data_IF_071859579834
#
_entry.id   IF_071859579834
#
_cell.length_a   1.000
_cell.length_b   1.000
_cell.length_c   1.000
_cell.angle_alpha   90.00
_cell.angle_beta   90.00
_cell.angle_gamma   90.00
#
_symmetry.space_group_name_H-M   'P 1'
#
loop_
_entity.id
_entity.type
_entity.pdbx_description
1 polymer ?
#
# COMPACT_ATOMS: atom_id res chain seq x y z
N UNK A 1 35.08 -50.43 18.29
CA UNK A 1 33.99 -49.65 17.63
C UNK A 1 32.86 -48.70 18.55
N UNK A 2 32.87 -47.28 17.57
CA UNK A 2 32.85 -46.06 18.16
C UNK A 2 31.00 -46.31 18.91
N UNK A 3 30.61 -45.61 19.69
CA UNK A 3 31.33 -43.89 20.20
C UNK A 3 30.53 -44.33 22.06
N UNK A 4 31.04 -43.39 23.11
CA UNK A 4 30.24 -43.01 23.65
C UNK A 4 29.57 -41.79 23.98
N UNK A 5 28.74 -42.01 25.01
CA UNK A 5 27.58 -41.04 25.30
C UNK A 5 28.57 -39.67 26.14
N UNK A 6 27.38 -38.36 25.55
CA UNK A 6 27.68 -37.37 26.56
C UNK A 6 28.51 -36.78 27.87
N UNK A 7 28.50 -35.58 27.84
CA UNK A 7 28.71 -34.94 29.36
C UNK A 7 27.79 -33.57 29.12
N UNK A 8 26.66 -33.38 29.87
CA UNK A 8 26.49 -31.94 30.52
C UNK A 8 27.80 -31.61 31.55
N UNK A 9 27.45 -30.15 32.21
CA UNK A 9 27.30 -30.15 33.30
C UNK A 9 27.10 -28.19 33.18
N UNK A 10 25.35 -28.13 34.14
CA UNK A 10 25.40 -27.41 35.61
C UNK A 10 25.00 -26.10 35.35
N UNK A 11 23.88 -25.81 35.42
CA UNK A 11 23.39 -25.28 37.17
C UNK A 11 23.98 -24.32 38.02
N UNK A 12 23.48 -23.45 38.56
CA UNK A 12 22.56 -23.27 39.68
C UNK A 12 21.70 -21.54 39.89
N UNK A 13 20.73 -21.19 39.67
CA UNK A 13 19.91 -22.19 41.34
C UNK A 13 19.65 -20.79 41.90
N UNK A 14 18.29 -20.44 42.49
CA UNK A 14 17.77 -19.96 43.76
C UNK A 14 17.35 -18.23 43.96
N UNK A 15 16.15 -17.65 44.14
CA UNK A 15 15.11 -18.86 44.94
C UNK A 15 14.44 -17.41 45.61
N UNK A 16 12.93 -17.87 45.60
CA UNK A 16 12.01 -17.53 46.36
C UNK A 16 11.40 -15.67 46.73
N UNK A 17 10.24 -15.39 47.07
CA UNK A 17 8.98 -16.22 47.95
C UNK A 17 7.97 -15.35 47.49
N UNK A 18 6.30 -16.27 47.58
CA UNK A 18 5.09 -15.88 48.25
C UNK A 18 4.78 -14.83 49.14
N UNK A 19 3.32 -14.93 48.27
CA UNK A 19 2.61 -13.86 49.23
C UNK A 19 1.23 -13.07 48.80
N UNK A 20 -0.18 -13.67 48.50
CA UNK A 20 -1.48 -13.37 49.79
C UNK A 20 -1.70 -12.04 49.17
N UNK A 21 -3.01 -12.02 48.59
CA UNK A 21 -4.27 -11.77 49.63
C UNK A 21 -5.12 -11.44 48.20
N UNK A 22 -6.46 -12.66 48.30
CA UNK A 22 -7.69 -11.97 48.01
C UNK A 22 -8.44 -10.90 49.59
N UNK A 23 -9.55 -9.99 49.74
CA UNK A 23 -11.10 -10.80 48.88
C UNK A 23 -11.75 -9.70 48.22
N UNK A 24 -12.70 -9.73 48.12
CA UNK A 24 -14.63 -9.65 48.07
C UNK A 24 -15.31 -10.03 46.95
N UNK A 25 -16.56 -10.89 46.86
CA UNK A 25 -17.55 -11.29 46.29
C UNK A 25 -18.61 -10.40 46.73
N UNK A 26 -19.25 -10.68 45.46
CA UNK A 26 -21.38 -11.09 45.84
C UNK A 26 -21.81 -11.11 44.55
N UNK A 27 -22.62 -12.19 44.74
CA UNK A 27 -23.81 -12.39 43.52
C UNK A 27 -24.70 -12.08 43.49
N UNK A 28 -25.55 -12.25 42.87
CA UNK A 28 -26.63 -12.35 42.92
C UNK A 28 -27.93 -12.97 41.52
N UNK A 29 -27.87 -14.14 41.32
CA UNK A 29 -29.11 -14.65 40.48
C UNK A 29 -29.93 -15.47 41.55
N UNK A 30 -31.37 -15.53 41.24
CA UNK A 30 -31.98 -16.03 40.56
C UNK A 30 -33.27 -15.87 39.86
N UNK A 31 -33.41 -16.27 38.63
CA UNK A 31 -34.31 -16.71 37.78
C UNK A 31 -36.09 -16.01 37.79
N UNK A 32 -36.58 -15.30 37.55
CA UNK A 32 -38.07 -15.77 37.03
C UNK A 32 -38.72 -14.94 35.59
N UNK A 33 -39.11 -16.01 34.74
CA UNK A 33 -40.14 -15.86 33.52
C UNK A 33 -41.54 -16.16 34.12
N UNK A 34 -42.37 -15.95 33.81
CA UNK A 34 -42.78 -15.03 32.00
C UNK A 34 -44.02 -14.28 31.77
N UNK A 35 -44.16 -13.17 30.91
CA UNK A 35 -45.51 -12.62 30.64
C UNK A 35 -45.33 -12.17 28.73
N UNK A 36 -46.10 -12.06 28.08
CA UNK A 36 -46.58 -11.83 26.76
C UNK A 36 -46.28 -10.42 26.50
N UNK A 37 -45.88 -10.21 25.31
CA UNK A 37 -45.80 -9.51 24.46
C UNK A 37 -47.55 -9.22 24.03
N UNK A 38 -47.53 -7.43 22.92
CA UNK A 38 -46.78 -7.23 22.29
C UNK A 38 -46.75 -5.42 21.74
N UNK A 39 -45.55 -4.77 21.04
CA UNK A 39 -45.78 -4.36 20.18
C UNK A 39 -44.14 -3.33 19.62
N UNK A 40 -43.73 -3.73 18.70
CA UNK A 40 -43.10 -2.88 17.63
C UNK A 40 -41.74 -2.14 18.11
N UNK A 41 -41.10 -2.56 17.75
CA UNK A 41 -40.37 -1.96 16.30
C UNK A 41 -38.57 -3.03 16.49
N UNK A 42 -38.62 -3.20 15.17
CA UNK A 42 -37.06 -3.99 14.49
C UNK A 42 -36.23 -2.78 14.80
N UNK A 43 -34.72 -3.40 15.26
CA UNK A 43 -33.08 -2.82 15.27
C UNK A 43 -33.08 -3.00 13.93
N UNK A 44 -32.88 -1.49 13.67
CA UNK A 44 -31.97 -0.99 12.52
C UNK A 44 -30.32 -0.31 13.23
N UNK A 45 -29.40 -1.07 13.07
CA UNK A 45 -27.98 -0.42 13.18
C UNK A 45 -27.95 0.49 11.62
N UNK A 46 -28.31 1.68 12.21
CA UNK A 46 -27.50 2.48 11.23
C UNK A 46 -26.20 2.22 10.47
N UNK A 47 -26.36 1.41 10.06
CA UNK A 47 -24.06 1.74 9.42
C UNK A 47 -24.16 2.99 8.90
N UNK A 48 -22.95 3.82 9.89
CA UNK A 48 -22.60 4.94 9.52
C UNK A 48 -21.69 5.04 8.18
N UNK A 49 -22.88 5.69 7.28
CA UNK A 49 -23.07 5.79 5.58
C UNK A 49 -21.35 7.34 6.11
N UNK A 50 -20.14 6.88 5.97
CA UNK A 50 -19.05 7.51 5.50
C UNK A 50 -19.31 8.19 4.37
N UNK A 51 -19.68 9.36 3.96
CA UNK A 51 -19.74 10.12 3.03
C UNK A 51 -18.60 10.54 2.20
N UNK A 52 -17.88 9.35 1.75
CA UNK A 52 -16.92 9.96 0.76
C UNK A 52 -16.89 11.14 0.03
N UNK A 53 -15.98 12.07 0.37
CA UNK A 53 -15.99 13.29 0.03
C UNK A 53 -15.27 13.59 -1.67
N UNK A 54 -16.60 14.22 -2.43
CA UNK A 54 -16.18 14.47 -3.60
C UNK A 54 -14.64 14.42 -4.75
N UNK A 55 -15.54 13.25 -5.91
CA UNK A 55 -14.08 13.51 -7.32
C UNK A 55 -12.96 13.97 -6.97
N UNK A 56 -11.84 13.51 -6.62
CA UNK A 56 -10.67 14.74 -6.62
C UNK A 56 -10.38 15.06 -8.16
N UNK A 57 -10.13 16.40 -8.03
CA UNK A 57 -10.10 17.27 -8.93
C UNK A 57 -8.89 16.07 -10.02
N UNK A 58 -8.91 16.47 -11.55
CA UNK A 58 -7.98 16.30 -12.55
C UNK A 58 -8.45 15.50 -13.17
N UNK A 59 -9.35 14.28 -12.45
CA UNK A 59 -9.83 13.23 -13.26
C UNK A 59 -11.78 13.90 -13.75
N UNK A 60 -11.83 13.46 -14.65
CA UNK A 60 -13.19 13.97 -15.32
C UNK A 60 -13.91 13.50 -14.26
N UNK A 61 -14.89 14.05 -13.67
CA UNK A 61 -16.08 13.94 -12.49
C UNK A 61 -16.75 12.42 -12.78
N UNK A 62 -16.80 12.17 -11.01
CA UNK A 62 -16.89 10.66 -11.44
C UNK A 62 -18.76 10.58 -11.28
N UNK A 63 -19.18 10.78 -12.33
CA UNK A 63 -20.54 10.91 -12.89
C UNK A 63 -20.94 9.65 -13.98
N UNK A 64 -19.99 8.81 -13.94
CA UNK A 64 -20.57 7.40 -15.04
C UNK A 64 -20.68 6.65 -14.67
N UNK A 65 -21.16 5.54 -15.39
CA UNK A 65 -20.91 3.55 -14.71
C UNK A 65 -19.50 3.49 -14.77
N UNK A 66 -19.47 2.29 -14.19
CA UNK A 66 -18.12 1.72 -14.02
C UNK A 66 -17.11 1.75 -15.03
N UNK A 67 -17.93 1.28 -16.29
CA UNK A 67 -17.03 0.91 -17.73
C UNK A 67 -16.75 2.06 -18.11
N UNK A 68 -17.29 3.82 -17.63
CA UNK A 68 -16.96 4.81 -18.17
C UNK A 68 -16.19 5.24 -17.34
N UNK A 69 -15.83 5.40 -16.40
CA UNK A 69 -14.58 5.36 -15.48
C UNK A 69 -13.63 4.69 -15.40
N UNK A 70 -13.64 3.11 -15.57
CA UNK A 70 -12.46 2.54 -16.30
C UNK A 70 -11.92 3.49 -17.64
N UNK A 71 -12.42 3.18 -18.34
CA UNK A 71 -11.56 4.33 -19.54
C UNK A 71 -11.13 5.07 -19.17
N UNK A 72 -11.45 6.23 -18.38
CA UNK A 72 -10.91 7.15 -17.78
C UNK A 72 -9.55 7.09 -17.06
N UNK A 73 -9.99 5.94 -16.60
CA UNK A 73 -8.59 5.81 -15.81
C UNK A 73 -7.19 4.98 -16.69
N UNK A 74 -7.47 4.13 -17.37
CA UNK A 74 -7.02 3.95 -18.91
C UNK A 74 -6.00 4.61 -19.27
N UNK A 75 -6.86 6.01 -19.51
CA UNK A 75 -6.10 7.10 -20.04
C UNK A 75 -5.72 8.01 -18.81
N UNK A 76 -5.89 8.28 -17.91
CA UNK A 76 -4.87 8.86 -16.63
C UNK A 76 -3.48 8.24 -16.86
N UNK A 77 -3.80 6.74 -16.62
CA UNK A 77 -2.87 5.94 -16.09
C UNK A 77 -1.74 6.21 -17.29
N UNK A 78 -1.80 6.22 -18.57
CA UNK A 78 -1.09 6.57 -19.85
C UNK A 78 -0.55 8.06 -19.52
N UNK A 79 -0.87 9.16 -18.78
CA UNK A 79 -0.55 10.38 -18.47
C UNK A 79 0.52 9.71 -17.39
N UNK A 80 -0.17 9.56 -16.21
CA UNK A 80 0.86 9.30 -15.05
C UNK A 80 1.98 8.41 -15.76
N UNK A 81 2.26 7.14 -16.34
CA UNK A 81 3.52 6.93 -16.81
C UNK A 81 4.42 8.02 -17.48
N UNK A 82 3.83 8.92 -18.62
CA UNK A 82 4.31 10.40 -18.98
C UNK A 82 5.17 10.77 -18.20
N UNK A 83 4.32 11.14 -16.68
CA UNK A 83 5.23 12.16 -15.58
C UNK A 83 6.16 11.29 -15.18
N UNK A 84 5.31 9.67 -14.67
CA UNK A 84 6.84 9.52 -14.04
C UNK A 84 8.27 9.35 -14.82
N UNK A 85 8.41 8.79 -16.17
CA UNK A 85 9.36 8.86 -17.46
C UNK A 85 9.85 10.20 -17.02
N UNK A 86 9.11 11.66 -17.63
CA UNK A 86 9.57 12.96 -17.15
C UNK A 86 10.40 13.13 -16.13
N UNK A 87 9.73 13.51 -14.42
CA UNK A 87 10.28 13.56 -13.89
C UNK A 87 11.39 12.58 -13.43
N UNK A 88 11.59 11.29 -13.76
CA UNK A 88 13.09 10.18 -13.46
C UNK A 88 13.89 10.75 -14.38
N UNK A 89 13.80 11.41 -15.39
CA UNK A 89 14.45 11.69 -16.59
C UNK A 89 14.90 13.36 -16.54
N UNK A 90 13.83 14.00 -15.87
CA UNK A 90 14.54 15.66 -15.13
C UNK A 90 15.68 15.30 -14.50
N UNK A 91 15.27 14.70 -13.05
CA UNK A 91 16.23 14.55 -12.18
C UNK A 91 17.30 13.59 -12.25
N UNK A 92 17.57 13.02 -13.43
CA UNK A 92 18.71 11.82 -14.05
C UNK A 92 18.78 10.98 -12.86
N UNK A 93 17.57 11.07 -12.01
CA UNK A 93 17.44 10.09 -10.67
C UNK A 93 16.24 9.12 -10.29
N UNK A 94 16.31 8.40 -10.10
CA UNK A 94 14.90 7.68 -9.72
C UNK A 94 14.76 6.00 -9.44
N UNK A 95 13.33 5.72 -9.42
CA UNK A 95 13.22 4.23 -9.81
C UNK A 95 12.06 4.16 -10.76
N UNK A 96 12.00 4.27 -12.20
CA UNK A 96 10.95 4.43 -13.00
C UNK A 96 9.96 3.20 -13.29
N UNK A 97 10.93 1.67 -13.23
CA UNK A 97 10.46 0.72 -13.41
C UNK A 97 9.17 -0.09 -12.25
N UNK A 98 9.48 0.05 -10.85
CA UNK A 98 8.64 0.04 -9.75
C UNK A 98 7.30 1.16 -9.29
N UNK A 99 7.45 2.15 -10.10
CA UNK A 99 6.95 3.40 -10.31
C UNK A 99 5.46 2.96 -11.13
N UNK A 100 5.83 2.48 -12.41
CA UNK A 100 5.31 1.80 -13.79
C UNK A 100 4.20 1.24 -13.19
N UNK A 101 5.03 -0.24 -12.20
CA UNK A 101 4.26 -1.09 -12.21
C UNK A 101 2.83 -1.10 -10.95
N UNK A 102 3.28 0.65 -10.28
CA UNK A 102 1.85 0.31 -9.24
C UNK A 102 0.80 1.36 -10.26
N UNK A 103 0.48 1.74 -11.34
CA UNK A 103 -0.07 2.79 -12.04
C UNK A 103 -1.50 2.53 -11.42
N UNK A 104 -1.91 0.88 -11.64
CA UNK A 104 -3.43 0.98 -11.75
C UNK A 104 -4.10 0.56 -10.60
N UNK A 105 -3.74 0.19 -9.56
CA UNK A 105 -4.08 -0.18 -8.43
C UNK A 105 -3.74 1.34 -7.53
N UNK A 106 -2.99 2.16 -7.76
CA UNK A 106 -2.97 2.86 -6.74
C UNK A 106 -4.10 4.23 -7.62
N UNK A 107 -4.28 4.00 -9.38
CA UNK A 107 -5.22 4.96 -9.74
C UNK A 107 -6.57 4.55 -9.27
N UNK A 108 -6.97 3.28 -8.55
CA UNK A 108 -7.96 2.33 -8.38
C UNK A 108 -8.18 3.63 -6.95
N UNK A 109 -7.27 3.22 -6.12
CA UNK A 109 -7.09 3.97 -4.90
C UNK A 109 -8.27 5.18 -4.57
N UNK A 110 -7.05 6.01 -5.32
CA UNK A 110 -7.21 7.10 -5.01
C UNK A 110 -8.66 7.66 -5.54
N UNK A 111 -9.02 6.99 -6.90
CA UNK A 111 -10.30 7.41 -7.20
C UNK A 111 -11.64 6.80 -6.64
N UNK A 112 -11.42 5.82 -6.50
CA UNK A 112 -12.48 4.95 -5.64
C UNK A 112 -12.37 4.43 -4.00
N UNK A 113 -11.54 4.06 -3.62
CA UNK A 113 -11.51 3.88 -2.41
C UNK A 113 -10.64 4.44 -1.03
N UNK A 114 -10.04 5.50 -1.18
CA UNK A 114 -9.48 7.14 -0.50
C UNK A 114 -10.38 7.57 -0.34
N UNK A 115 -10.68 8.31 0.88
CA UNK A 115 -11.60 9.63 1.11
C UNK A 115 -10.50 10.74 1.45
N UNK A 116 -9.82 10.76 0.67
CA UNK A 116 -8.11 12.09 0.96
C UNK A 116 -9.11 13.23 0.29
N UNK A 117 -8.66 14.54 0.82
CA UNK A 117 -8.94 16.03 0.47
C UNK A 117 -7.57 16.65 0.09
N UNK A 118 -7.52 17.33 -1.38
CA UNK A 118 -6.10 18.66 -1.53
C UNK A 118 -6.06 19.39 -0.48
N UNK A 119 -7.53 20.01 -0.13
CA UNK A 119 -7.74 20.87 0.24
C UNK A 119 -7.38 20.49 1.86
N UNK A 120 -7.73 19.58 2.59
CA UNK A 120 -7.34 19.32 3.86
C UNK A 120 -6.40 17.62 3.80
N UNK A 121 -5.11 18.06 3.73
CA UNK A 121 -4.90 16.81 3.47
C UNK A 121 -3.88 16.44 5.15
N UNK A 122 -4.34 17.11 6.03
CA UNK A 122 -4.20 16.86 7.31
C UNK A 122 -5.48 16.34 8.58
N UNK A 123 -6.09 16.06 7.78
CA UNK A 123 -7.82 15.54 8.30
C UNK A 123 -7.25 14.82 9.18
N UNK A 124 -8.06 14.98 10.24
CA UNK A 124 -8.09 13.28 11.11
C UNK A 124 -8.89 12.20 10.79
N UNK A 125 -9.49 12.64 9.99
CA UNK A 125 -10.63 11.54 9.42
C UNK A 125 -10.36 10.94 8.07
N UNK A 126 -9.29 11.46 7.16
CA UNK A 126 -9.00 11.12 5.95
C UNK A 126 -8.49 9.20 6.00
N UNK A 127 -8.35 8.68 5.40
CA UNK A 127 -7.93 7.23 4.89
C UNK A 127 -6.16 7.35 4.78
N UNK A 128 -5.61 6.58 5.06
CA UNK A 128 -4.16 6.34 5.53
C UNK A 128 -3.84 5.70 4.04
N UNK A 129 -2.63 6.07 3.45
CA UNK A 129 -2.02 5.34 2.67
C UNK A 129 -0.39 5.35 3.00
N UNK A 130 -0.09 4.29 3.34
CA UNK A 130 1.44 3.72 3.38
C UNK A 130 2.16 3.30 2.38
N UNK A 131 2.89 4.40 1.78
CA UNK A 131 3.57 3.46 0.80
C UNK A 131 5.03 3.29 1.61
N UNK A 132 5.34 2.09 1.81
CA UNK A 132 6.37 1.17 2.11
C UNK A 132 7.42 1.20 1.00
N UNK A 133 7.19 0.54 0.10
CA UNK A 133 7.61 0.78 -1.59
C UNK A 133 8.55 2.04 -2.25
N UNK A 134 8.62 2.82 -1.03
CA UNK A 134 8.70 4.18 -1.05
C UNK A 134 10.14 4.70 -2.09
N UNK A 135 11.01 3.92 -2.30
CA UNK A 135 11.99 4.19 -3.48
C UNK A 135 10.91 4.21 -4.87
N UNK A 136 9.76 3.77 -5.02
CA UNK A 136 8.73 4.51 -6.06
C UNK A 136 8.42 5.32 -6.10
N UNK A 137 8.63 6.77 -5.19
CA UNK A 137 7.59 7.58 -5.22
C UNK A 137 7.54 8.60 -6.61
N UNK A 138 8.08 8.25 -7.42
CA UNK A 138 7.83 8.95 -8.94
C UNK A 138 6.08 8.91 -9.34
N UNK A 139 5.63 7.46 -9.07
CA UNK A 139 4.06 7.12 -9.33
C UNK A 139 3.40 8.43 -7.86
N UNK A 140 4.15 8.28 -6.92
CA UNK A 140 3.00 8.87 -6.11
C UNK A 140 3.29 10.38 -6.12
N UNK A 141 4.53 10.76 -6.50
CA UNK A 141 4.15 12.40 -6.49
C UNK A 141 3.58 12.69 -7.88
N UNK A 142 3.58 12.18 -9.17
CA UNK A 142 2.47 12.15 -10.03
C UNK A 142 1.02 12.20 -10.12
N UNK A 143 0.75 11.42 -9.14
CA UNK A 143 -0.52 11.14 -8.38
C UNK A 143 -0.74 12.26 -7.73
N UNK A 144 -0.21 12.81 -6.55
CA UNK A 144 -0.09 14.01 -5.51
C UNK A 144 -0.15 15.53 -6.35
N UNK A 145 0.67 15.36 -7.78
CA UNK A 145 0.16 16.35 -8.45
C UNK A 145 -0.81 16.49 -9.26
N UNK A 146 -1.23 15.67 -10.10
CA UNK A 146 -2.76 15.33 -10.51
C UNK A 146 -4.16 15.92 -9.82
N UNK A 147 -3.64 15.66 -8.48
CA UNK A 147 -4.88 15.55 -7.40
C UNK A 147 -4.44 16.43 -6.53
N UNK A 148 -3.68 17.97 -7.24
CA UNK A 148 -3.56 19.46 -6.43
C UNK A 148 -3.19 19.48 -5.05
N UNK A 149 -2.48 17.71 -4.11
CA UNK A 149 -1.79 17.65 -2.92
C UNK A 149 -0.40 18.71 -2.96
N UNK A 150 -0.33 18.85 -4.24
CA UNK A 150 1.16 20.03 -4.28
C UNK A 150 1.14 20.74 -5.36
N UNK A 151 1.70 21.75 -5.33
CA UNK A 151 1.90 23.26 -5.88
C UNK A 151 3.25 23.72 -5.93
N UNK A 152 3.79 22.16 -7.16
CA UNK A 152 5.40 22.48 -7.26
C UNK A 152 4.99 21.79 -8.60
N UNK A 153 6.50 21.98 -9.32
CA UNK A 153 6.63 21.25 -10.72
C UNK A 153 7.51 20.20 -9.92
N UNK A 154 6.88 18.97 -10.40
CA UNK A 154 7.97 17.78 -10.21
C UNK A 154 8.98 17.09 -11.01
N UNK A 155 9.04 18.25 -12.16
CA UNK A 155 9.91 17.93 -12.98
C UNK A 155 11.11 18.97 -12.23
N UNK A 156 10.95 19.82 -11.69
CA UNK A 156 11.72 21.05 -11.18
C UNK A 156 12.05 20.44 -10.09
N UNK A 157 11.51 19.33 -9.23
CA UNK A 157 11.45 19.54 -7.33
C UNK A 157 12.17 18.11 -7.19
N UNK A 158 11.70 16.90 -7.77
CA UNK A 158 12.29 15.73 -7.42
C UNK A 158 13.65 15.72 -7.87
N UNK A 159 14.14 14.66 -6.37
CA UNK A 159 15.37 14.49 -6.09
C UNK A 159 16.60 15.99 -5.95
N UNK A 160 16.10 17.36 -5.99
CA UNK A 160 16.58 18.37 -5.86
C UNK A 160 16.96 18.70 -4.77
N UNK A 161 18.58 19.01 -4.62
CA UNK A 161 18.91 19.51 -3.08
C UNK A 161 17.98 20.92 -2.62
N UNK A 162 17.43 20.65 -1.41
CA UNK A 162 16.48 21.86 -1.14
C UNK A 162 14.90 21.86 -1.74
N UNK A 163 14.94 20.53 -2.71
CA UNK A 163 13.79 20.63 -3.18
C UNK A 163 12.30 19.77 -2.60
N UNK A 164 11.09 20.13 -2.58
CA UNK A 164 10.08 19.57 -2.10
C UNK A 164 9.77 18.44 -2.18
N UNK A 165 10.27 17.37 -3.17
CA UNK A 165 9.84 16.26 -3.54
C UNK A 165 11.04 15.02 -3.13
N UNK A 166 11.41 14.72 -2.12
CA UNK A 166 12.60 13.93 -1.63
C UNK A 166 12.59 12.84 -2.18
N UNK A 167 13.83 12.15 -2.49
CA UNK A 167 14.23 10.75 -3.11
C UNK A 167 13.43 9.72 -2.69
N UNK A 168 13.15 9.16 -1.44
CA UNK A 168 11.87 8.47 -0.71
C UNK A 168 10.77 9.26 -0.36
N UNK A 169 9.19 8.85 -0.68
CA UNK A 169 8.66 9.55 -0.08
C UNK A 169 8.91 9.75 1.48
N UNK A 170 8.11 11.22 1.59
CA UNK A 170 8.51 11.60 3.20
C UNK A 170 7.03 12.40 3.64
N UNK A 171 6.62 12.40 4.56
CA UNK A 171 5.57 13.26 4.90
C UNK A 171 5.98 14.48 5.17
N UNK A 172 7.07 14.93 4.47
CA UNK A 172 7.26 16.54 4.23
C UNK A 172 6.50 17.08 2.68
N UNK A 173 5.67 15.98 2.27
CA UNK A 173 5.30 16.24 0.92
C UNK A 173 3.53 15.81 1.65
N UNK A 174 2.68 16.83 1.31
CA UNK A 174 1.22 17.16 1.82
C UNK A 174 0.73 15.53 1.28
N UNK A 175 0.03 14.76 1.36
CA UNK A 175 -1.01 13.68 1.22
C UNK A 175 0.00 12.01 1.73
N UNK A 176 1.31 12.10 1.77
CA UNK A 176 2.22 11.15 1.81
C UNK A 176 2.55 11.02 3.85
N UNK A 177 1.83 9.96 4.05
CA UNK A 177 2.06 9.44 5.61
C UNK A 177 3.12 8.99 6.52
N UNK A 178 4.14 8.33 5.43
CA UNK A 178 4.90 7.06 5.74
C UNK A 178 6.48 8.01 5.28
N UNK A 179 7.31 7.97 6.54
CA UNK A 179 8.44 8.38 5.70
C UNK A 179 9.47 7.17 5.75
N UNK A 180 9.60 6.61 4.07
CA UNK A 180 9.89 5.28 3.63
C UNK A 180 11.56 5.51 3.73
N UNK A 181 12.22 4.31 3.20
CA UNK A 181 13.43 4.15 2.47
C UNK A 181 14.14 2.93 2.98
N UNK A 182 13.77 2.89 4.39
CA UNK A 182 13.85 1.70 4.92
C UNK A 182 12.86 0.35 4.62
N UNK A 183 13.01 -0.53 3.17
CA UNK A 183 12.06 -1.67 3.10
C UNK A 183 11.80 -2.16 4.37
N UNK A 184 10.39 -2.91 4.59
CA UNK A 184 9.96 -3.50 5.84
C UNK A 184 9.70 -3.66 6.60
N UNK A 185 9.16 -1.94 6.76
CA UNK A 185 8.58 -0.67 8.24
C UNK A 185 7.29 -0.50 7.72
N UNK A 186 6.88 -0.37 6.55
CA UNK A 186 5.20 0.48 5.97
C UNK A 186 4.31 -0.73 6.85
N UNK A 187 4.46 -1.96 6.53
CA UNK A 187 3.03 -2.68 6.98
C UNK A 187 2.99 -2.39 8.52
N UNK A 188 4.10 -2.48 9.07
CA UNK A 188 3.94 -2.29 10.86
C UNK A 188 3.97 -1.00 11.14
N UNK A 189 4.24 0.24 10.32
CA UNK A 189 3.41 1.54 10.55
C UNK A 189 2.08 1.76 10.50
N UNK A 190 1.94 0.94 8.92
CA UNK A 190 0.16 0.48 9.32
C UNK A 190 -1.01 0.34 10.29
N UNK A 191 0.07 -0.97 10.67
CA UNK A 191 -0.53 -1.72 12.21
C UNK A 191 -1.00 -0.67 13.14
N UNK A 192 0.32 -0.22 13.31
CA UNK A 192 0.03 1.12 14.05
C UNK A 192 -1.31 2.01 13.69
N UNK A 193 -0.79 2.71 12.96
CA UNK A 193 -2.37 3.29 12.39
C UNK A 193 -3.84 2.79 12.61
N UNK A 194 -3.66 1.96 12.24
CA UNK A 194 -4.68 0.85 12.20
C UNK A 194 -5.17 0.63 13.88
N UNK A 195 -4.36 -0.05 15.05
CA UNK A 195 -4.76 0.26 16.55
C UNK A 195 -4.97 1.92 16.61
N UNK A 196 -4.27 2.92 16.15
CA UNK A 196 -4.55 4.35 16.54
C UNK A 196 -6.20 4.63 16.35
N UNK A 197 -6.61 4.12 14.85
CA UNK A 197 -8.24 4.67 13.93
C UNK A 197 -9.25 3.94 16.06
N UNK A 198 -8.76 2.58 16.18
CA UNK A 198 -9.55 2.07 16.93
C UNK A 198 -9.48 3.04 18.50
N UNK A 199 -8.09 3.13 19.17
CA UNK A 199 -7.66 3.55 20.40
C UNK A 199 -8.52 4.88 20.39
N UNK A 200 -8.61 5.99 19.10
CA UNK A 200 -9.61 7.14 19.12
C UNK A 200 -11.00 7.43 18.52
N UNK A 201 -11.37 5.88 18.67
CA UNK A 201 -12.68 5.73 18.08
C UNK A 201 -12.89 6.36 16.75
N UNK A 202 -12.05 6.15 15.41
CA UNK A 202 -12.29 6.90 14.28
C UNK A 202 -12.52 5.69 13.82
N UNK A 203 -12.74 5.74 12.74
CA UNK A 203 -13.78 5.34 11.30
C UNK A 203 -12.95 5.62 9.81
N UNK A 204 -11.71 5.04 9.72
CA UNK A 204 -10.91 5.30 8.53
C UNK A 204 -10.00 4.26 7.96
N UNK A 205 -10.00 3.32 6.25
CA UNK A 205 -9.25 3.11 6.45
C UNK A 205 -8.01 3.39 6.35
N UNK A 206 -7.09 1.87 6.32
CA UNK A 206 -5.57 1.83 6.44
C UNK A 206 -4.87 0.72 5.53
N UNK A 207 -4.34 1.91 4.20
CA UNK A 207 -3.82 0.81 3.20
C UNK A 207 -2.19 0.91 3.31
N UNK A 208 -1.76 -0.23 2.54
CA UNK A 208 -0.38 -0.74 3.01
C UNK A 208 0.35 -1.08 1.57
N UNK A 209 1.44 -0.14 0.36
CA UNK A 209 1.81 -0.56 -0.36
C UNK A 209 2.82 -1.03 -0.27
N UNK A 210 3.46 -2.38 -0.80
CA UNK A 210 4.61 -3.46 -0.50
C UNK A 210 5.09 -3.79 -1.73
N UNK A 211 6.49 -3.67 -2.11
CA UNK A 211 7.02 -4.75 -2.66
C UNK A 211 7.41 -5.91 -2.54
N UNK A 212 7.24 -7.29 -3.56
CA UNK A 212 7.12 -8.56 -3.23
C UNK A 212 9.10 -9.16 -2.58
N UNK A 213 9.92 -7.86 -3.46
CA UNK A 213 11.35 -7.33 -2.77
C UNK A 213 11.60 -7.63 -1.64
N UNK A 214 10.46 -6.59 -1.17
CA UNK A 214 10.45 -5.75 0.26
C UNK A 214 10.18 -7.20 1.65
N UNK A 215 9.06 -8.00 1.54
CA UNK A 215 8.18 -9.01 1.66
C UNK A 215 9.26 -9.94 2.44
N UNK A 216 10.40 -10.29 1.84
CA UNK A 216 11.77 -10.60 2.33
C UNK A 216 12.29 -10.36 3.63
N UNK A 217 11.67 -8.66 4.01
CA UNK A 217 12.06 -8.38 5.20
C UNK A 217 11.42 -9.06 6.25
N UNK A 218 12.24 -9.64 7.44
CA UNK A 218 11.67 -10.20 8.57
C UNK A 218 10.51 -9.73 9.09
N UNK A 219 10.61 -8.00 9.33
CA UNK A 219 9.76 -7.24 10.04
C UNK A 219 8.26 -7.31 9.23
N UNK A 220 8.32 -7.79 7.99
CA UNK A 220 6.89 -7.81 7.35
C UNK A 220 6.09 -8.85 8.02
N UNK A 221 6.86 -10.46 8.34
CA UNK A 221 6.06 -11.32 8.97
C UNK A 221 5.80 -10.78 10.28
N UNK A 222 6.82 -10.14 11.17
CA UNK A 222 6.47 -9.86 12.60
C UNK A 222 4.57 -8.99 12.32
N UNK A 223 4.80 -7.70 11.43
CA UNK A 223 3.64 -7.03 11.15
C UNK A 223 2.00 -7.85 11.19
N UNK A 224 2.74 -8.71 10.15
CA UNK A 224 1.35 -9.87 9.35
C UNK A 224 1.10 -10.66 10.56
N UNK A 225 1.86 -10.95 11.16
CA UNK A 225 1.41 -12.21 12.68
C UNK A 225 0.56 -11.25 13.34
N UNK A 226 1.25 -9.97 13.96
CA UNK A 226 0.45 -9.15 14.60
C UNK A 226 -0.49 -8.48 14.11
N UNK A 227 -1.13 -8.09 13.03
CA UNK A 227 -2.38 -8.14 12.58
C UNK A 227 -3.48 -9.02 12.50
N UNK A 228 -3.18 -10.00 12.28
CA UNK A 228 -3.88 -11.45 12.30
C UNK A 228 -4.37 -11.74 13.38
N UNK A 229 -3.18 -11.59 14.50
CA UNK A 229 -3.68 -11.68 16.11
C UNK A 229 -4.79 -10.64 16.32
N UNK A 230 -4.28 -9.50 15.71
CA UNK A 230 -5.46 -8.83 16.51
C UNK A 230 -6.66 -8.21 15.67
N UNK A 231 -6.71 -8.90 14.49
CA UNK A 231 -7.80 -8.75 13.86
C UNK A 231 -7.90 -7.51 13.63
N UNK A 232 -6.62 -6.74 12.71
CA UNK A 232 -6.50 -5.41 12.57
C UNK A 232 -7.10 -4.80 11.39
N UNK A 233 -7.67 -3.95 11.34
CA UNK A 233 -8.01 -2.98 9.94
C UNK A 233 -7.51 -2.79 9.04
N UNK A 234 -6.42 -3.25 7.66
CA UNK A 234 -5.49 -3.15 7.02
C UNK A 234 -5.69 -3.69 5.85
N UNK A 235 -4.93 -2.92 4.77
CA UNK A 235 -5.43 -3.69 3.68
C UNK A 235 -4.08 -3.34 2.81
N UNK A 236 -3.38 -4.76 3.11
CA UNK A 236 -1.94 -4.70 2.32
C UNK A 236 -1.89 -4.94 0.68
N UNK A 237 -1.37 -4.29 0.05
CA UNK A 237 -1.16 -4.32 -1.17
C UNK A 237 0.16 -5.07 -2.01
N UNK A 238 0.33 -6.37 -2.26
CA UNK A 238 1.75 -6.74 -2.55
C UNK A 238 2.19 -6.53 -4.11
N UNK A 239 2.96 -5.10 -4.51
CA UNK A 239 2.99 -5.43 -6.33
C UNK A 239 4.02 -6.61 -6.00
N UNK A 240 3.94 -7.56 -7.16
CA UNK A 240 4.20 -8.99 -7.50
C UNK A 240 4.72 -8.58 -8.77
N UNK A 241 5.74 -8.11 -9.27
CA UNK A 241 6.58 -7.94 -10.25
C UNK A 241 7.61 -8.51 -10.57
N UNK A 242 7.80 -9.13 -9.71
CA UNK A 242 9.09 -10.67 -9.36
C UNK A 242 10.59 -9.87 -9.57
N UNK A 243 10.49 -8.42 -9.63
CA UNK A 243 12.03 -7.84 -9.87
C UNK A 243 12.31 -7.07 -8.76
N UNK A 244 13.27 -7.75 -8.55
CA UNK A 244 14.14 -6.80 -7.41
C UNK A 244 15.46 -6.17 -8.11
N UNK A 245 16.33 -5.38 -7.00
CA UNK A 245 17.32 -4.31 -7.63
C UNK A 245 18.69 -5.26 -8.08
N UNK A 246 19.10 -6.32 -8.20
CA UNK A 246 20.01 -6.85 -9.32
C UNK A 246 18.84 -8.11 -9.60
N UNK A 247 18.54 -8.98 -9.29
CA UNK A 247 17.62 -9.99 -9.74
C UNK A 247 16.70 -10.39 -9.75
N UNK A 248 15.98 -11.28 -10.43
CA UNK A 248 14.21 -11.66 -10.25
C UNK A 248 14.42 -12.27 -8.64
N UNK A 249 13.06 -12.31 -7.65
CA UNK A 249 12.93 -12.57 -6.50
C UNK A 249 13.03 -14.00 -6.36
N UNK A 250 12.49 -14.64 -7.91
CA UNK A 250 13.29 -16.11 -7.45
C UNK A 250 14.61 -16.88 -7.37
N UNK A 251 15.26 -15.84 -8.24
CA UNK A 251 17.02 -16.03 -8.31
C UNK A 251 17.90 -15.88 -6.92
N UNK A 252 16.47 -14.79 -6.22
CA UNK A 252 17.52 -14.57 -4.89
C UNK A 252 17.20 -15.25 -3.01
N UNK A 253 15.77 -15.26 -3.55
CA UNK A 253 14.98 -15.50 -2.63
C UNK A 253 13.84 -15.44 -2.77
N UNK A 254 13.42 -16.80 -2.86
CA UNK A 254 11.75 -17.30 -3.66
C UNK A 254 11.02 -16.92 -2.24
N UNK A 255 10.19 -16.41 -2.34
CA UNK A 255 9.16 -15.87 -1.48
C UNK A 255 7.49 -16.37 -1.51
N UNK A 256 7.65 -17.61 -2.67
CA UNK A 256 6.09 -17.88 -2.84
C UNK A 256 6.02 -19.51 -2.01
N UNK A 257 5.20 -20.01 -1.78
CA UNK A 257 3.17 -19.52 -1.84
C UNK A 257 3.49 -18.15 -0.85
N UNK A 258 2.88 -17.27 -1.53
CA UNK A 258 3.06 -16.06 -0.70
C UNK A 258 1.58 -15.69 -0.17
N UNK A 259 0.18 -16.08 -0.70
CA UNK A 259 -0.75 -16.05 -0.43
C UNK A 259 -0.94 -16.73 0.60
N UNK A 260 -0.40 -18.29 0.97
CA UNK A 260 -0.56 -19.24 1.81
C UNK A 260 0.09 -18.62 3.14
N UNK A 261 1.26 -17.68 3.11
CA UNK A 261 2.05 -17.54 4.18
C UNK A 261 1.40 -16.44 5.21
N UNK A 262 0.59 -15.47 4.34
CA UNK A 262 -0.24 -14.13 4.88
C UNK A 262 -1.76 -15.16 5.55
N UNK A 263 -2.25 -15.58 4.78
CA UNK A 263 -3.53 -16.67 5.22
C UNK A 263 -3.15 -17.41 6.19
N UNK A 264 -1.74 -18.05 6.93
CA UNK A 264 -1.01 -18.69 8.38
C UNK A 264 -1.45 -17.59 9.54
N UNK A 265 -1.13 -16.50 8.88
CA UNK A 265 -0.95 -15.33 9.90
C UNK A 265 -2.19 -14.88 10.25
N UNK A 266 -3.65 -15.31 9.08
CA UNK A 266 -5.14 -15.21 9.47
C UNK A 266 -5.44 -14.01 8.56
N UNK A 267 -5.06 -13.74 7.11
CA UNK A 267 -5.26 -12.56 6.52
C UNK A 267 -6.02 -13.61 5.47
N UNK A 268 -7.05 -12.40 4.78
CA UNK A 268 -7.89 -13.05 4.25
C UNK A 268 -7.09 -12.39 2.42
N UNK A 269 -7.27 -13.17 1.48
CA UNK A 269 -6.21 -12.96 0.40
C UNK A 269 -7.27 -13.08 -0.91
N UNK A 270 -6.63 -12.09 -1.83
CA UNK A 270 -7.14 -11.79 -3.34
C UNK A 270 -5.67 -12.05 -4.27
N UNK A 271 -5.72 -12.81 -5.24
CA UNK A 271 -4.89 -12.54 -6.33
C UNK A 271 -5.26 -11.81 -7.33
N UNK A 272 -5.00 -10.71 -7.80
CA UNK A 272 -5.63 -10.34 -9.05
C UNK A 272 -4.04 -10.14 -10.76
N UNK A 273 -4.72 -9.76 -11.80
CA UNK A 273 -3.57 -9.09 -12.87
C UNK A 273 -3.97 -7.57 -12.36
N UNK A 274 -2.47 -6.95 -11.89
CA UNK A 274 -2.48 -5.76 -11.43
C UNK A 274 -2.73 -4.45 -12.62
N UNK A 275 -2.44 -4.54 -13.73
CA UNK A 275 -2.81 -3.94 -14.45
C UNK A 275 -3.85 -3.81 -15.28
N UNK A 276 -5.47 -4.77 -14.40
CA UNK A 276 -6.57 -4.95 -14.98
C UNK A 276 -7.45 -4.09 -14.40
N UNK A 277 -7.74 -3.37 -14.37
CA UNK A 277 -8.55 -2.32 -13.73
C UNK A 277 -10.20 -2.92 -13.30
N UNK A 278 -10.86 -4.28 -14.19
CA UNK A 278 -11.80 -5.10 -14.07
C UNK A 278 -11.52 -5.94 -12.93
N UNK A 279 -10.07 -6.23 -13.25
CA UNK A 279 -9.75 -7.57 -11.93
C UNK A 279 -9.50 -7.21 -10.59
N UNK A 280 -9.00 -5.68 -10.39
CA UNK A 280 -9.01 -4.68 -9.13
C UNK A 280 -10.19 -4.71 -8.80
N UNK A 281 -11.15 -4.08 -9.59
CA UNK A 281 -12.81 -3.56 -9.21
C UNK A 281 -13.45 -4.81 -8.46
N UNK A 282 -12.98 -6.23 -9.10
CA UNK A 282 -13.65 -7.15 -8.43
C UNK A 282 -13.61 -7.88 -7.68
N UNK A 283 -12.27 -7.51 -7.36
CA UNK A 283 -11.28 -7.87 -6.01
C UNK A 283 -11.81 -6.99 -4.86
N UNK A 284 -11.65 -5.30 -5.13
CA UNK A 284 -12.35 -4.80 -4.27
C UNK A 284 -14.04 -4.18 -3.82
N UNK A 285 -14.61 -4.94 -4.31
CA UNK A 285 -15.97 -5.79 -3.89
C UNK A 285 -16.60 -6.25 -3.25
N UNK A 286 -14.89 -7.84 -2.72
CA UNK A 286 -15.03 -8.21 -1.68
C UNK A 286 -14.06 -8.18 -0.78
N UNK A 287 -13.11 -7.00 -1.12
CA UNK A 287 -12.43 -6.51 0.16
C UNK A 287 -12.54 -5.90 0.91
N UNK A 288 -13.84 -4.97 0.45
CA UNK A 288 -15.09 -3.85 1.22
C UNK A 288 -15.75 -4.58 1.91
N UNK A 289 -16.17 -5.84 1.93
CA UNK A 289 -17.40 -6.56 2.27
C UNK A 289 -16.76 -7.42 3.72
N UNK A 290 -15.43 -7.23 3.50
CA UNK A 290 -14.52 -8.21 4.72
C UNK A 290 -13.72 -7.68 5.85
N UNK A 291 -14.10 -7.99 6.80
CA UNK A 291 -13.30 -7.26 8.21
C UNK A 291 -11.89 -7.81 8.71
N UNK A 292 -11.24 -7.15 9.01
CA UNK A 292 -9.93 -7.72 9.46
C UNK A 292 -8.43 -7.20 8.44
N UNK A 293 -7.52 -7.93 8.94
CA UNK A 293 -6.38 -7.98 7.61
C UNK A 293 -6.46 -8.46 6.29
N UNK A 294 -6.46 -7.82 5.22
CA UNK A 294 -6.79 -8.23 4.00
C UNK A 294 -5.52 -7.91 3.10
N UNK A 295 -5.58 -9.48 2.23
CA UNK A 295 -4.53 -8.41 1.11
C UNK A 295 -4.55 -9.16 0.23
N UNK A 296 -4.35 -7.76 -0.99
CA UNK A 296 -4.24 -7.53 -2.18
C UNK A 296 -2.69 -8.22 -2.93
N UNK A 297 -2.56 -9.25 -3.31
CA UNK A 297 -2.12 -9.56 -4.53
C UNK A 297 -1.57 -9.30 -5.98
N UNK A 298 -1.14 -8.26 -6.37
CA UNK A 298 -1.42 -7.09 -7.33
C UNK A 298 -0.18 -7.67 -8.18
N UNK A 299 -0.66 -9.45 -9.65
CA UNK A 299 0.56 -9.47 -10.13
C UNK A 299 0.64 -8.24 -11.14
N UNK A 300 2.02 -7.53 -11.16
CA UNK A 300 2.26 -7.24 -12.34
C UNK A 300 3.44 -7.27 -13.40
N UNK A 301 4.03 -6.38 -13.86
CA UNK A 301 5.05 -6.23 -14.76
C UNK A 301 6.23 -4.66 -14.54
N UNK A 302 6.90 -5.24 -14.27
CA UNK A 302 7.79 -4.31 -13.86
C UNK A 302 8.68 -3.19 -14.84
N UNK A 303 8.45 -1.86 -15.18
CA UNK A 303 8.66 -0.85 -16.22
C UNK A 303 7.08 -1.00 -17.34
N UNK A 304 6.18 -2.01 -16.56
CA UNK A 304 4.96 -2.10 -17.55
C UNK A 304 4.51 -0.27 -18.13
N UNK A 305 4.09 -0.09 -19.79
CA UNK A 305 4.44 -1.14 -20.70
C UNK A 305 5.85 -0.76 -21.45
N UNK A 306 6.60 -0.10 -21.02
CA UNK A 306 7.79 0.20 -21.75
C UNK A 306 8.74 -1.02 -22.32
N UNK A 307 9.04 -1.55 -23.25
CA UNK A 307 8.92 -3.04 -24.08
C UNK A 307 10.56 -2.66 -23.53
N UNK A 308 11.52 -1.52 -23.54
CA UNK A 308 12.85 -2.25 -23.14
C UNK A 308 13.02 -2.36 -21.45
N UNK A 309 12.11 -1.49 -20.95
CA UNK A 309 11.97 -1.35 -18.95
C UNK A 309 11.86 -3.07 -18.51
N UNK A 310 10.59 -3.45 -19.26
CA UNK A 310 10.58 -5.04 -18.92
C UNK A 310 11.51 -5.95 -19.48
N UNK A 311 11.61 -5.70 -20.53
CA UNK A 311 12.59 -6.40 -20.98
C UNK A 311 14.17 -6.79 -20.22
N UNK A 312 14.66 -6.20 -19.14
CA UNK A 312 15.50 -6.22 -18.24
C UNK A 312 15.71 -6.61 -17.22
N UNK A 313 16.34 -7.34 -16.74
CA UNK A 313 16.40 -8.71 -15.89
C UNK A 313 15.78 -7.85 -13.99
N UNK A 314 16.01 -6.99 -14.36
CA UNK A 314 15.91 -5.52 -12.76
C UNK A 314 14.58 -4.93 -13.29
N UNK A 315 14.16 -4.66 -14.56
CA UNK A 315 13.00 -4.09 -14.70
C UNK A 315 13.50 -2.90 -14.45
N UNK A 316 14.10 -2.38 -15.15
CA UNK A 316 14.85 -0.80 -14.84
C UNK A 316 14.89 -0.20 -13.38
N UNK A 317 15.13 -0.94 -12.88
CA UNK A 317 15.01 -0.79 -10.79
C UNK A 317 15.09 0.87 -10.28
N UNK A 318 16.52 0.74 -11.04
CA UNK A 318 16.77 2.29 -10.56
C UNK A 318 17.81 2.34 -11.73
N UNK A 319 17.78 3.62 -12.26
CA UNK A 319 18.17 4.49 -13.48
C UNK A 319 17.88 5.58 -13.89
N UNK A 320 19.02 6.38 -14.77
CA UNK A 320 18.65 7.42 -15.13
C UNK A 320 18.18 7.42 -16.78
N UNK A 321 16.96 7.60 -17.15
CA UNK A 321 16.81 7.33 -18.94
C UNK A 321 17.94 8.33 -19.67
N UNK A 322 18.75 7.76 -20.98
CA UNK A 322 19.41 8.54 -21.46
C UNK A 322 18.69 9.18 -22.71
N UNK A 323 18.88 10.27 -23.16
CA UNK A 323 17.97 11.14 -24.33
C UNK A 323 17.26 9.81 -25.36
N UNK A 324 17.68 9.26 -25.72
CA UNK A 324 17.11 7.85 -27.01
C UNK A 324 16.28 7.15 -25.86
N UNK A 325 16.69 6.47 -24.51
CA UNK A 325 15.35 5.69 -23.95
C UNK A 325 14.75 6.55 -23.51
N UNK A 326 14.49 8.10 -23.56
CA UNK A 326 13.34 8.98 -22.85
C UNK A 326 12.50 8.91 -24.45
N UNK A 327 12.93 9.40 -25.05
CA UNK A 327 12.52 9.50 -26.60
C UNK A 327 11.47 8.47 -26.82
N UNK A 328 12.35 7.58 -26.71
CA UNK A 328 11.77 5.53 -26.81
C UNK A 328 10.52 5.47 -26.01
N UNK A 329 9.99 5.77 -24.68
CA UNK A 329 9.34 5.29 -23.88
C UNK A 329 8.28 6.55 -24.09
N UNK A 330 8.74 7.93 -24.93
CA UNK A 330 7.41 9.12 -25.28
C UNK A 330 6.81 7.98 -26.02
N UNK A 331 7.30 7.95 -26.89
CA UNK A 331 6.78 7.45 -28.03
C UNK A 331 5.80 5.71 -27.68
N UNK A 332 6.71 5.17 -26.90
CA UNK A 332 5.80 3.85 -26.70
C UNK A 332 4.53 4.17 -25.96
N UNK A 333 4.70 5.34 -25.28
CA UNK A 333 3.16 5.47 -24.57
C UNK A 333 2.34 6.20 -24.99
N UNK A 334 2.96 6.59 -26.71
CA UNK A 334 1.72 7.48 -27.58
C UNK A 334 1.74 8.61 -27.64
N UNK A 335 2.90 9.30 -26.93
CA UNK A 335 3.21 10.71 -26.98
C UNK A 335 4.45 11.32 -28.00
N UNK A 336 4.46 12.05 -28.88
CA UNK A 336 5.10 13.16 -29.41
C UNK A 336 6.53 13.56 -28.85
N UNK A 337 7.73 13.03 -28.85
CA UNK A 337 8.77 13.74 -28.09
C UNK A 337 9.10 15.24 -28.04
N UNK A 338 9.06 15.55 -29.34
CA UNK A 338 9.27 17.10 -29.87
C UNK A 338 8.14 18.01 -28.84
N UNK A 339 7.02 16.95 -28.54
CA UNK A 339 5.91 18.59 -27.80
C UNK A 339 6.13 18.24 -26.42
N UNK A 340 7.57 17.87 -25.73
CA UNK A 340 7.80 17.38 -24.36
C UNK A 340 9.01 18.23 -24.06
N UNK A 341 8.86 19.44 -23.36
CA UNK A 341 10.28 20.21 -22.68
C UNK A 341 10.44 19.96 -21.45
N UNK A 342 11.44 18.92 -21.02
CA UNK A 342 11.69 18.72 -19.78
C UNK A 342 13.39 19.04 -20.17
N UNK A 343 13.98 19.71 -19.08
CA UNK A 343 15.45 19.88 -19.10
C UNK A 343 15.72 18.96 -17.47
N UNK A 344 16.94 18.75 -18.21
CA UNK A 344 18.00 17.65 -17.06
C UNK A 344 18.57 18.81 -16.68
N UNK A 345 18.55 18.64 -15.55
CA UNK A 345 19.93 19.28 -14.61
C UNK A 345 20.72 19.05 -13.81
#
# INVERSE_FOLDING_TARGET
>A
MNAPRSAVPNRENSTSSRGCEKPFGNGHDPSLSPVSMPNGKLFTAEMGNSQRVKSLPGISTSDGDLDERIEQYRQTATEVRRDIVEMVYAAQSGHPGGSLSAVEYLLWLYNEELNVDPENPDDPDRDRLVYSKGHACPVLYALLDRYDFVDVDPNEEFRRLGGALPGHSSPKVPGVEFPSGSLGQGLSYANGQSMGADFDDRDYDVYAILGDGETQEGNIWEAAMSAGEKGLDVVAIVDRNKKQNDLPVAETMEIDPLDEKFEAFGWDVWEVDGHDFESIAAAFEEINETDGPRLLIANTVKGHPIDFMEAQPNGYHAGALTDDEFETALEELGFDPATVEVTTK
#
